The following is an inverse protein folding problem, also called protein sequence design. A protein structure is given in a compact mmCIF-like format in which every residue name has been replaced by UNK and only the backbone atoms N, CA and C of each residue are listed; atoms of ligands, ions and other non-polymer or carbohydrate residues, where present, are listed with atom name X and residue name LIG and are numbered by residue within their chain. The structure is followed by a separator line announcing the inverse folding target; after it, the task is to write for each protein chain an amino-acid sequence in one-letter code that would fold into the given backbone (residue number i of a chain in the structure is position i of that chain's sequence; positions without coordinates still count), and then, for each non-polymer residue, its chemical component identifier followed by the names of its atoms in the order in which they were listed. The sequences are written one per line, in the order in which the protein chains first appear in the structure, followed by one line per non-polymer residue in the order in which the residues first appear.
data_IF_687480635504
#
_entry.id   IF_687480635504
#
_cell.length_a   1.000
_cell.length_b   1.000
_cell.length_c   1.000
_cell.angle_alpha   90.00
_cell.angle_beta   90.00
_cell.angle_gamma   90.00
#
_symmetry.space_group_name_H-M   'P 1'
#
loop_
_entity.id
_entity.type
_entity.pdbx_description
1 polymer ?
#
# COMPACT_ATOMS: atom_id res chain seq x y z
N UNK A 1 0.49 -0.43 -12.54
CA UNK A 1 0.36 -0.59 -11.67
C UNK A 1 0.01 0.89 -11.09
N UNK A 2 -0.89 1.13 -10.18
CA UNK A 2 -1.49 2.54 -9.61
C UNK A 2 -0.44 3.07 -8.54
N UNK A 3 -0.51 4.22 -8.72
CA UNK A 3 0.66 4.63 -6.94
C UNK A 3 -0.16 5.11 -6.08
N UNK A 4 0.20 4.82 -4.83
CA UNK A 4 -0.47 5.27 -3.39
C UNK A 4 0.21 5.58 -2.33
N UNK A 5 -0.55 6.09 -1.20
CA UNK A 5 0.69 6.64 -0.02
C UNK A 5 0.07 6.00 0.82
N UNK A 6 0.87 5.40 2.10
CA UNK A 6 0.85 4.60 2.63
C UNK A 6 0.19 5.55 3.65
N UNK A 7 -0.89 5.55 4.59
CA UNK A 7 -1.70 5.99 5.65
C UNK A 7 -1.32 5.62 7.00
N UNK A 8 -1.17 4.54 7.28
CA UNK A 8 -0.84 3.49 8.34
C UNK A 8 0.24 2.32 8.24
N UNK A 9 1.34 2.59 8.69
CA UNK A 9 2.79 1.40 8.22
C UNK A 9 2.24 0.74 8.27
N UNK A 10 2.78 0.12 7.11
CA UNK A 10 2.81 -1.50 6.87
C UNK A 10 3.81 -2.30 7.08
N UNK A 11 3.42 -3.42 8.01
CA UNK A 11 4.36 -4.39 8.49
C UNK A 11 3.73 -5.58 8.85
N UNK A 12 3.61 -6.64 8.25
CA UNK A 12 3.28 -6.22 7.02
C UNK A 12 1.85 -5.69 6.18
N UNK A 13 1.31 -5.16 6.95
CA UNK A 13 -0.63 -4.63 6.23
C UNK A 13 -0.78 -3.43 7.31
N UNK A 14 -1.22 -3.24 6.56
CA UNK A 14 -2.06 -1.52 7.11
C UNK A 14 -2.83 -1.05 5.95
N UNK A 15 -2.85 0.55 5.72
CA UNK A 15 -3.76 0.75 5.05
C UNK A 15 -2.92 2.49 4.11
N UNK A 16 -3.44 2.06 2.78
CA UNK A 16 -2.39 2.95 1.95
C UNK A 16 -3.82 3.67 1.06
N UNK A 17 -3.71 5.16 1.06
CA UNK A 17 -4.62 5.62 0.11
C UNK A 17 -4.54 5.27 -1.56
N UNK A 18 -4.75 5.31 -2.43
CA UNK A 18 -5.19 4.84 -3.86
C UNK A 18 -6.40 6.05 -4.36
N UNK A 19 -6.22 7.13 -5.27
CA UNK A 19 -7.08 7.54 -6.14
C UNK A 19 -8.15 8.01 -4.85
N UNK A 20 -7.98 8.90 -3.51
CA UNK A 20 -8.52 8.95 -2.57
C UNK A 20 -9.26 8.19 -2.20
N UNK A 21 -8.91 7.06 -2.08
CA UNK A 21 -10.13 5.06 -1.70
C UNK A 21 -8.78 5.43 -0.34
N UNK A 22 -8.93 4.52 1.06
CA UNK A 22 -8.71 3.64 1.88
C UNK A 22 -8.65 2.07 1.60
N UNK A 23 -7.53 1.75 1.41
CA UNK A 23 -7.48 0.33 0.99
C UNK A 23 -6.82 -0.46 2.20
N UNK A 24 -6.79 -1.52 2.90
CA UNK A 24 -6.05 -2.78 3.36
C UNK A 24 -4.74 -3.24 2.45
N UNK A 25 -3.58 -3.11 3.00
CA UNK A 25 -2.58 -3.40 2.03
C UNK A 25 -1.69 -4.37 2.74
N UNK A 26 -0.57 -4.64 2.01
CA UNK A 26 0.10 -6.00 2.10
C UNK A 26 1.91 -5.46 1.38
N UNK A 27 2.42 -5.47 1.73
CA UNK A 27 4.05 -5.73 1.72
C UNK A 27 4.99 -6.88 1.96
N UNK A 28 5.97 -6.87 1.26
CA UNK A 28 7.17 -7.47 2.07
C UNK A 28 7.65 -6.81 2.68
N UNK A 29 8.21 -7.26 4.03
CA UNK A 29 8.68 -6.36 5.42
C UNK A 29 7.85 -4.85 5.55
N UNK A 30 8.71 -3.99 5.48
CA UNK A 30 8.01 -2.51 6.23
C UNK A 30 7.84 -2.09 5.30
N UNK A 31 6.96 -0.86 5.59
CA UNK A 31 6.76 0.36 4.43
C UNK A 31 6.36 2.08 5.38
N UNK A 32 7.16 2.25 5.85
CA UNK A 32 6.62 3.73 6.27
C UNK A 32 5.29 4.49 6.33
N UNK A 33 4.37 5.19 7.27
CA UNK A 33 3.37 5.92 6.82
C UNK A 33 4.32 7.13 5.74
N UNK A 34 3.66 7.39 4.98
CA UNK A 34 4.09 8.49 3.66
C UNK A 34 5.03 8.57 2.90
N UNK A 35 4.84 7.54 2.80
CA UNK A 35 6.08 6.66 1.65
C UNK A 35 5.24 6.16 0.92
N UNK A 36 5.60 6.30 -0.71
CA UNK A 36 4.99 6.10 -1.83
C UNK A 36 5.09 4.27 -2.58
N UNK A 37 4.14 4.04 -2.75
CA UNK A 37 3.66 2.63 -3.48
C UNK A 37 3.07 2.46 -4.42
N UNK A 38 3.50 1.53 -5.33
CA UNK A 38 2.99 0.83 -6.95
C UNK A 38 2.17 -0.19 -6.12
N UNK A 39 0.80 -0.37 -6.64
CA UNK A 39 -0.08 -1.70 -6.49
C UNK A 39 0.28 -2.39 -7.56
N UNK A 40 0.74 -4.00 -7.16
CA UNK A 40 1.30 -4.61 -7.74
C UNK A 40 0.11 -5.88 -7.66
N UNK A 41 -0.82 -5.95 -7.19
CA UNK A 41 -2.19 -6.83 -7.40
C UNK A 41 -3.00 -6.50 -6.72
N UNK A 42 -4.44 -6.78 -6.92
CA UNK A 42 -5.74 -6.78 -5.95
C UNK A 42 -6.48 -7.90 -5.59
N UNK A 43 -6.30 -8.15 -4.50
CA UNK A 43 -7.02 -9.39 -3.87
C UNK A 43 -8.36 -9.57 -3.13
N UNK A 44 -9.33 -9.09 -3.43
CA UNK A 44 -10.49 -9.13 -2.94
C UNK A 44 -10.56 -7.48 -2.66
N UNK A 45 -10.82 -7.37 -1.40
CA UNK A 45 -10.80 -6.03 -0.65
C UNK A 45 -9.45 -5.47 -0.40
N UNK A 46 -8.18 -6.07 -0.91
CA UNK A 46 -6.89 -5.92 -0.43
C UNK A 46 -6.23 -5.63 -1.29
N UNK A 47 -4.88 -4.92 -1.61
CA UNK A 47 -3.86 -4.62 -2.82
C UNK A 47 -2.39 -4.95 -1.62
N UNK A 48 -1.57 -5.73 -2.76
CA UNK A 48 -0.60 -5.85 -2.42
C UNK A 48 0.39 -4.99 -3.22
N UNK A 49 1.06 -4.14 -2.46
CA UNK A 49 2.05 -2.85 -2.64
C UNK A 49 3.57 -3.19 -2.72
N UNK A 50 4.37 -2.37 -3.24
CA UNK A 50 5.63 -2.48 -3.62
C UNK A 50 6.33 -1.09 -3.55
N UNK A 51 6.89 -0.80 -2.44
CA UNK A 51 7.50 0.56 -2.01
C UNK A 51 8.19 0.97 -3.47
N UNK A 52 7.81 2.06 -3.79
CA UNK A 52 8.43 3.03 -5.34
C UNK A 52 10.19 3.50 -4.44
N UNK A 53 11.34 3.01 -4.95
CA UNK A 53 12.59 3.56 -4.81
C UNK A 53 12.68 5.08 -4.88
#
# INVERSE_FOLDING_TARGET
GETGIVKETLNPNGLVLVHGELWEADCEGEIAVGDHVTVEAVEGLKVKVKKIP
#
